data_IF_587735621345
#
_entry.id   IF_587735621345
#
_cell.length_a   1.000
_cell.length_b   1.000
_cell.length_c   1.000
_cell.angle_alpha   90.00
_cell.angle_beta   90.00
_cell.angle_gamma   90.00
#
_symmetry.space_group_name_H-M   'P 1'
#
loop_
_entity.id
_entity.type
_entity.pdbx_description
1 polymer ?
#
# COMPACT_ATOMS: atom_id res chain seq x y z
N UNK A 1 2.51 -38.63 47.02
CA UNK A 1 2.27 -39.40 46.01
C UNK A 1 0.82 -39.25 46.19
N UNK A 2 -0.11 -38.98 44.95
CA UNK A 2 0.48 -38.83 43.72
C UNK A 2 -0.76 -37.55 43.47
N UNK A 3 0.01 -36.29 42.65
CA UNK A 3 -0.99 -35.26 41.87
C UNK A 3 -1.28 -36.14 40.32
N UNK A 4 -2.23 -36.20 39.97
CA UNK A 4 -2.78 -36.90 39.27
C UNK A 4 -3.09 -35.73 38.11
N UNK A 5 -1.82 -35.77 37.32
CA UNK A 5 -1.28 -34.99 35.51
C UNK A 5 -2.65 -35.70 34.37
N UNK A 6 -4.05 -34.67 35.30
CA UNK A 6 -4.85 -35.02 33.50
C UNK A 6 -5.40 -34.00 33.46
N UNK A 7 -4.99 -32.65 33.04
CA UNK A 7 -5.75 -31.33 32.77
C UNK A 7 -5.07 -30.68 32.11
N UNK A 8 -4.28 -31.83 30.89
CA UNK A 8 -3.71 -31.45 29.29
C UNK A 8 -4.15 -31.90 28.17
N UNK A 9 -5.30 -32.81 28.53
CA UNK A 9 -5.87 -33.09 27.17
C UNK A 9 -6.86 -32.09 26.14
N UNK A 10 -7.43 -30.97 26.55
CA UNK A 10 -7.89 -29.89 26.16
C UNK A 10 -7.69 -28.53 25.99
N UNK A 11 -6.39 -28.74 25.06
CA UNK A 11 -5.75 -27.01 24.92
C UNK A 11 -5.76 -27.20 23.29
N UNK A 12 -6.39 -28.15 22.58
CA UNK A 12 -6.29 -27.66 21.29
C UNK A 12 -7.52 -26.93 20.69
N UNK A 13 -7.98 -26.28 21.48
CA UNK A 13 -8.91 -25.20 21.10
C UNK A 13 -8.38 -23.50 21.57
N UNK A 14 -7.16 -23.57 21.64
CA UNK A 14 -6.89 -21.82 22.16
C UNK A 14 -5.58 -21.98 21.34
N UNK A 15 -5.23 -21.95 20.02
CA UNK A 15 -4.49 -21.74 19.09
C UNK A 15 -5.34 -21.13 17.92
N UNK A 16 -6.12 -20.03 18.24
CA UNK A 16 -6.05 -18.82 17.22
C UNK A 16 -7.28 -18.09 17.29
N UNK A 17 -7.43 -17.59 18.70
CA UNK A 17 -8.66 -16.03 18.89
C UNK A 17 -8.12 -14.96 18.10
N UNK A 18 -7.29 -15.04 17.66
CA UNK A 18 -6.71 -13.75 16.66
C UNK A 18 -7.24 -13.86 15.60
N UNK A 19 -8.50 -14.59 15.06
CA UNK A 19 -8.95 -14.94 13.98
C UNK A 19 -9.82 -13.88 13.56
N UNK A 20 -10.22 -12.59 14.36
CA UNK A 20 -11.45 -11.52 14.21
C UNK A 20 -10.41 -10.49 13.60
N UNK A 21 -8.96 -10.57 12.79
CA UNK A 21 -8.41 -9.06 12.15
C UNK A 21 -8.72 -10.04 10.77
N UNK A 22 -9.68 -9.07 9.84
CA UNK A 22 -10.11 -9.74 8.46
C UNK A 22 -8.65 -9.25 7.43
N UNK A 23 -8.70 -10.70 6.52
CA UNK A 23 -7.72 -10.42 5.22
C UNK A 23 -7.87 -9.09 4.97
N UNK A 24 -6.58 -8.78 4.51
CA UNK A 24 -6.35 -7.03 4.34
C UNK A 24 -5.63 -6.71 3.70
N UNK A 25 -5.22 -5.17 2.84
CA UNK A 25 -4.01 -4.74 2.49
C UNK A 25 -3.48 -3.57 3.85
N UNK A 26 -2.00 -4.28 3.23
CA UNK A 26 -0.76 -3.42 4.38
C UNK A 26 -1.63 -1.44 3.90
N UNK A 27 -1.99 -1.31 3.05
CA UNK A 27 -2.35 0.03 2.51
C UNK A 27 -3.93 -0.31 1.58
N UNK A 28 -4.66 0.54 2.27
CA UNK A 28 -6.02 0.73 1.28
C UNK A 28 -5.70 1.98 0.22
N UNK A 29 -4.63 2.82 0.16
CA UNK A 29 -4.18 3.35 -0.58
C UNK A 29 -3.14 3.95 -0.73
N UNK A 30 -2.96 4.22 -2.24
CA UNK A 30 -1.34 3.98 -2.29
C UNK A 30 -1.58 5.03 -3.56
N UNK A 31 -0.22 6.25 -3.27
CA UNK A 31 -0.03 7.16 -3.83
C UNK A 31 1.52 7.46 -4.65
N UNK A 32 1.58 7.14 -5.95
CA UNK A 32 2.61 6.94 -6.63
C UNK A 32 2.78 8.15 -7.74
N UNK A 33 4.57 8.28 -7.63
CA UNK A 33 4.75 9.03 -8.47
C UNK A 33 5.06 8.40 -10.12
N UNK A 34 5.00 8.75 -11.08
CA UNK A 34 5.09 8.33 -12.12
C UNK A 34 6.65 7.37 -12.62
N UNK A 35 6.43 6.10 -12.91
CA UNK A 35 7.69 5.43 -13.05
C UNK A 35 8.18 4.75 -11.64
N UNK A 36 7.50 5.01 -10.78
CA UNK A 36 7.40 4.70 -9.16
C UNK A 36 6.81 3.53 -9.05
N UNK A 37 7.61 2.49 -7.74
CA UNK A 37 6.02 1.09 -7.55
C UNK A 37 5.89 1.00 -6.12
N UNK A 38 4.86 0.58 -5.79
CA UNK A 38 5.05 -0.02 -4.59
C UNK A 38 4.41 -1.58 -4.61
N UNK A 39 4.55 -2.49 -3.43
CA UNK A 39 4.39 -3.33 -3.67
C UNK A 39 3.46 -3.45 -2.28
N UNK A 40 1.71 -4.04 -2.74
CA UNK A 40 0.95 -4.68 -2.18
C UNK A 40 1.17 -5.36 -1.51
N UNK A 41 1.21 -5.92 0.10
CA UNK A 41 0.57 -7.34 0.86
C UNK A 41 -0.55 -7.43 1.19
N UNK A 42 -0.49 -8.34 0.89
CA UNK A 42 -2.46 -8.89 1.87
C UNK A 42 -1.97 -9.71 3.25
N UNK A 43 -2.42 -8.67 4.64
CA UNK A 43 -2.18 -9.56 6.04
C UNK A 43 -3.37 -10.55 6.30
N UNK A 44 -2.68 -11.38 6.94
CA UNK A 44 -4.01 -12.17 7.41
C UNK A 44 -4.29 -14.10 6.86
N UNK A 45 -2.92 -14.10 5.57
CA UNK A 45 -2.85 -15.05 4.85
C UNK A 45 -1.60 -15.13 4.24
N UNK A 46 -1.50 -16.57 3.96
CA UNK A 46 -0.43 -16.62 3.14
C UNK A 46 -0.74 -17.36 1.55
N UNK A 47 -1.82 -17.42 1.12
CA UNK A 47 -2.37 -17.71 -0.13
C UNK A 47 -2.15 -16.77 -1.38
N UNK A 48 -1.57 -17.31 -2.22
CA UNK A 48 -1.42 -16.64 -3.32
C UNK A 48 -2.83 -15.96 -3.62
N UNK A 49 -2.87 -14.69 -4.14
CA UNK A 49 -3.74 -13.73 -4.60
C UNK A 49 -3.90 -13.61 -6.29
N UNK A 50 -4.96 -13.58 -6.59
CA UNK A 50 -4.99 -12.86 -7.71
C UNK A 50 -5.38 -11.54 -8.15
N UNK A 51 -4.36 -11.07 -8.94
CA UNK A 51 -4.30 -9.82 -9.04
C UNK A 51 -5.02 -8.84 -9.95
N UNK A 52 -5.53 -7.61 -10.39
CA UNK A 52 -5.85 -7.13 -11.47
C UNK A 52 -6.08 -5.76 -11.62
N UNK A 53 -5.55 -4.65 -12.24
CA UNK A 53 -5.98 -3.10 -12.62
C UNK A 53 -7.35 -2.61 -13.14
N UNK A 54 -8.00 -1.94 -12.68
CA UNK A 54 -9.21 -1.63 -13.23
C UNK A 54 -8.81 -0.68 -14.26
N UNK A 55 -7.86 0.28 -14.34
CA UNK A 55 -7.52 0.89 -15.41
C UNK A 55 -5.92 0.40 -15.67
N UNK A 56 -4.97 -0.60 -16.42
CA UNK A 56 -3.28 -0.39 -16.62
C UNK A 56 -2.65 0.27 -16.92
N UNK A 57 -3.34 1.24 -17.96
CA UNK A 57 -2.71 2.76 -18.38
C UNK A 57 -2.12 3.54 -17.36
N UNK A 58 -2.83 3.65 -16.07
CA UNK A 58 -2.89 4.29 -15.27
C UNK A 58 -1.51 3.72 -13.99
N UNK A 59 -1.82 2.22 -13.98
CA UNK A 59 -1.11 1.76 -13.60
C UNK A 59 -1.28 -0.01 -13.64
N UNK A 60 0.13 -0.74 -13.55
CA UNK A 60 -0.36 -1.87 -14.09
C UNK A 60 0.08 -2.71 -12.24
N UNK A 61 -0.20 -4.15 -11.92
CA UNK A 61 -0.15 -4.90 -11.01
C UNK A 61 0.57 -6.35 -11.14
N UNK A 62 1.62 -6.45 -10.78
CA UNK A 62 2.28 -8.04 -11.10
C UNK A 62 1.72 -9.10 -10.12
N UNK A 63 1.60 -10.42 -10.45
CA UNK A 63 1.43 -11.53 -9.75
C UNK A 63 2.16 -11.28 -8.12
N UNK A 64 3.05 -11.06 -7.64
CA UNK A 64 3.34 -10.61 -6.61
C UNK A 64 2.66 -9.73 -5.83
N UNK A 65 2.10 -8.51 -6.48
CA UNK A 65 1.47 -7.84 -5.98
C UNK A 65 2.17 -6.36 -6.29
N UNK A 66 3.27 -6.64 -6.89
CA UNK A 66 3.79 -4.76 -7.10
C UNK A 66 3.05 -4.27 -8.11
N UNK A 67 2.74 -2.77 -7.88
CA UNK A 67 1.75 -1.90 -8.67
C UNK A 67 2.91 -0.92 -9.04
N UNK A 68 3.10 -0.72 -10.05
CA UNK A 68 3.66 -0.02 -11.02
C UNK A 68 3.04 1.56 -11.74
N UNK A 69 3.53 2.55 -11.52
CA UNK A 69 2.66 3.58 -12.31
C UNK A 69 3.31 3.70 -13.37
N UNK A 70 2.64 4.28 -14.39
CA UNK A 70 2.49 4.26 -15.72
C UNK A 70 2.04 5.89 -16.41
N UNK A 71 0.66 5.76 -15.37
CA UNK A 71 0.35 7.52 -16.11
C UNK A 71 -0.18 8.27 -15.35
N UNK A 72 -0.31 9.81 -14.76
CA UNK A 72 -1.04 10.38 -13.97
C UNK A 72 -2.48 9.76 -14.47
N UNK A 73 -3.79 9.48 -12.92
CA UNK A 73 -4.76 9.41 -12.64
C UNK A 73 -4.93 8.86 -11.39
N UNK A 74 -6.25 8.34 -11.37
CA UNK A 74 -6.47 7.35 -10.22
C UNK A 74 -6.97 5.84 -11.14
N UNK A 75 -6.43 4.64 -10.12
CA UNK A 75 -6.74 3.23 -10.63
C UNK A 75 -6.96 2.73 -9.68
N UNK A 76 -7.61 1.66 -9.77
CA UNK A 76 -8.31 0.53 -8.53
C UNK A 76 -7.66 -0.38 -8.50
N UNK A 77 -6.47 -1.40 -7.76
CA UNK A 77 -6.03 -2.53 -8.21
C UNK A 77 -7.17 -3.57 -7.11
N UNK A 78 -7.27 -4.38 -7.50
CA UNK A 78 -8.03 -5.77 -7.18
C UNK A 78 -7.35 -7.28 -6.82
N UNK A 79 -7.35 -7.78 -5.69
CA UNK A 79 -7.01 -8.52 -5.08
C UNK A 79 -7.73 -9.47 -4.63
N UNK A 80 -8.30 -10.98 -5.65
CA UNK A 80 -8.95 -11.72 -4.90
C UNK A 80 -8.18 -13.00 -4.45
N UNK A 81 -8.44 -13.11 -3.09
CA UNK A 81 -7.77 -14.22 -2.14
C UNK A 81 -8.70 -15.00 -1.65
N UNK A 82 -8.80 -16.38 -1.09
CA UNK A 82 -9.82 -16.99 -0.45
C UNK A 82 -10.90 -16.61 -0.16
N UNK A 83 -11.65 -16.55 -1.92
CA UNK A 83 -12.75 -16.05 -2.08
C UNK A 83 -13.61 -14.44 -1.56
N UNK A 84 -12.22 -14.01 -1.32
CA UNK A 84 -12.53 -12.76 -0.40
C UNK A 84 -12.12 -11.21 -1.42
N UNK A 85 -12.62 -10.30 -2.05
CA UNK A 85 -12.24 -8.96 -3.03
C UNK A 85 -11.66 -8.41 -1.93
N UNK A 86 -10.07 -7.75 -2.00
CA UNK A 86 -9.71 -6.75 -1.19
C UNK A 86 -9.58 -5.34 -2.57
N UNK A 87 -10.08 -4.10 -2.00
CA UNK A 87 -9.19 -3.13 -3.43
C UNK A 87 -8.74 -2.25 -2.71
N UNK A 88 -7.86 -1.43 -3.47
CA UNK A 88 -6.64 -0.44 -3.11
C UNK A 88 -7.26 0.58 -3.89
N UNK A 89 -6.98 1.72 -3.36
CA UNK A 89 -7.48 3.23 -4.64
C UNK A 89 -5.88 3.38 -4.90
N UNK A 90 -5.04 3.39 -6.09
CA UNK A 90 -3.95 4.26 -6.50
C UNK A 90 -4.42 5.41 -7.20
N UNK A 91 -3.64 6.50 -6.62
CA UNK A 91 -3.18 7.75 -7.25
C UNK A 91 -2.05 7.81 -7.75
N UNK A 92 -2.09 8.38 -8.87
CA UNK A 92 -0.48 8.44 -9.68
C UNK A 92 -0.85 9.78 -9.81
N UNK A 93 0.53 10.41 -10.00
CA UNK A 93 0.62 11.54 -9.83
C UNK A 93 2.22 11.90 -10.76
N UNK A 94 2.23 13.69 -11.64
CA UNK A 94 3.35 13.79 -12.21
C UNK A 94 3.76 14.89 -11.48
N UNK A 95 5.18 14.89 -11.62
CA UNK A 95 5.49 15.99 -10.61
C UNK A 95 6.57 16.45 -11.72
N UNK A 96 6.02 17.94 -12.20
CA UNK A 96 5.98 18.69 -13.37
C UNK A 96 7.41 19.32 -12.70
N UNK A 97 8.09 20.26 -11.30
CA UNK A 97 9.05 20.68 -11.26
C UNK A 97 10.29 20.28 -9.93
N UNK A 98 10.69 19.52 -9.86
CA UNK A 98 11.63 19.30 -8.89
C UNK A 98 12.35 20.08 -8.10
N UNK A 99 13.11 21.27 -8.71
CA UNK A 99 13.70 22.01 -8.67
C UNK A 99 13.08 23.44 -9.01
N UNK A 100 13.31 25.01 -8.19
CA UNK A 100 13.00 25.87 -8.64
C UNK A 100 14.55 26.95 -8.26
N UNK A 101 14.97 27.39 -9.19
CA UNK A 101 16.35 28.40 -9.23
C UNK A 101 15.47 29.72 -9.25
N UNK A 102 15.98 30.53 -7.79
CA UNK A 102 15.42 31.75 -7.94
C UNK A 102 16.70 32.80 -8.42
N UNK A 103 16.54 33.91 -9.27
CA UNK A 103 17.89 34.85 -9.46
C UNK A 103 18.20 35.41 -7.60
N UNK A 104 19.01 36.13 -7.20
CA UNK A 104 19.43 37.53 -6.18
C UNK A 104 18.25 37.82 -6.24
N UNK A 105 17.69 38.29 -4.71
CA UNK A 105 16.32 39.31 -4.38
C UNK A 105 14.93 38.70 -5.06
N UNK A 106 14.75 37.66 -5.49
CA UNK A 106 13.23 37.32 -5.90
C UNK A 106 12.83 36.61 -4.74
N UNK A 107 11.72 36.66 -3.84
CA UNK A 107 11.08 35.50 -3.54
C UNK A 107 9.88 34.95 -3.93
N UNK A 108 9.42 33.30 -3.56
CA UNK A 108 8.43 32.84 -4.21
C UNK A 108 8.20 31.40 -3.25
N UNK A 109 6.80 31.57 -3.09
CA UNK A 109 5.77 31.04 -2.19
C UNK A 109 5.48 30.02 -3.14
N UNK A 110 5.88 28.78 -2.94
CA UNK A 110 5.53 27.14 -3.63
C UNK A 110 4.04 27.00 -3.07
N UNK A 111 3.13 26.78 -4.25
CA UNK A 111 1.69 26.35 -3.40
C UNK A 111 1.61 24.90 -4.33
N UNK A 112 1.67 23.86 -3.11
CA UNK A 112 2.26 22.65 -3.06
C UNK A 112 0.84 22.12 -3.58
N UNK A 113 0.31 21.28 -4.74
CA UNK A 113 -1.04 21.13 -4.57
C UNK A 113 -1.11 19.32 -5.08
N UNK A 114 -1.68 18.58 -4.29
CA UNK A 114 -1.98 16.82 -4.42
C UNK A 114 -1.93 16.04 -3.14
N UNK A 115 -2.24 15.05 -2.96
CA UNK A 115 -1.92 14.09 -1.73
C UNK A 115 -0.55 14.76 -1.32
N UNK A 116 -0.78 15.30 -0.32
CA UNK A 116 0.09 15.87 0.81
C UNK A 116 1.05 14.42 1.34
N UNK A 117 2.12 14.29 0.95
CA UNK A 117 3.22 13.99 1.51
C UNK A 117 4.30 14.70 2.88
N UNK A 118 4.45 14.41 3.66
CA UNK A 118 5.15 15.28 4.63
C UNK A 118 6.04 16.08 3.68
N UNK A 119 5.97 17.22 3.67
CA UNK A 119 6.85 18.36 2.47
C UNK A 119 8.37 18.28 3.42
N UNK A 120 9.10 18.11 2.50
CA UNK A 120 10.52 18.21 3.46
C UNK A 120 11.09 19.43 1.93
N UNK A 121 11.89 20.58 2.47
CA UNK A 121 12.75 21.26 2.35
C UNK A 121 13.53 21.33 2.58
N UNK A 122 14.41 21.19 1.38
CA UNK A 122 16.20 21.45 1.89
C UNK A 122 16.60 22.30 0.84
N UNK A 123 17.59 22.77 1.33
CA UNK A 123 18.44 23.97 0.78
C UNK A 123 20.21 23.81 0.50
N UNK A 124 20.68 23.66 -0.35
CA UNK A 124 22.59 23.18 -0.84
C UNK A 124 23.30 24.46 -0.37
N UNK A 125 22.67 25.08 1.01
CA UNK A 125 23.13 26.61 1.71
C UNK A 125 23.74 25.84 3.00
#
# INVERSE_FOLDING_TARGET
MSIAISAIFFTKEIYNVQAASYIRFNDSKVELEIGHYKTLRIKGTTKKATWSSSNPKVATVSSGGKVTAQASGTTTITAKVSGRKLTCKVSVYQIYKKELTLAPGNSYTPKIWGPVRKVEWSSDN
#
